data_IF_406567584647
#
_entry.id   IF_406567584647
#
_cell.length_a   1.000
_cell.length_b   1.000
_cell.length_c   1.000
_cell.angle_alpha   90.00
_cell.angle_beta   90.00
_cell.angle_gamma   90.00
#
_symmetry.space_group_name_H-M   'P 1'
#
loop_
_entity.id
_entity.type
_entity.pdbx_description
1 polymer ?
#
# COMPACT_ATOMS: atom_id res chain seq x y z
N UNK A 1 63.49 42.99 -39.38
CA UNK A 1 62.90 42.61 -38.00
C UNK A 1 61.32 43.02 -37.46
N UNK A 2 60.99 41.48 -37.43
CA UNK A 2 59.60 41.57 -36.29
C UNK A 2 58.83 43.16 -36.22
N UNK A 3 57.56 42.61 -36.30
CA UNK A 3 56.11 42.14 -36.19
C UNK A 3 55.11 42.44 -36.25
N UNK A 4 54.09 41.42 -36.32
CA UNK A 4 52.66 41.80 -36.38
C UNK A 4 51.87 42.18 -35.21
N UNK A 5 50.69 43.00 -35.61
CA UNK A 5 49.72 43.05 -34.54
C UNK A 5 48.42 43.63 -35.28
N UNK A 6 47.22 42.97 -35.85
CA UNK A 6 46.19 43.77 -36.11
C UNK A 6 45.28 43.50 -35.01
N UNK A 7 44.81 44.17 -34.62
CA UNK A 7 44.00 44.10 -33.49
C UNK A 7 42.19 43.81 -33.99
N UNK A 8 41.51 42.64 -33.41
CA UNK A 8 40.11 42.03 -33.73
C UNK A 8 39.17 42.98 -33.87
N UNK A 9 38.16 42.55 -34.86
CA UNK A 9 36.84 42.54 -34.63
C UNK A 9 36.07 42.67 -33.62
N UNK A 10 35.15 43.71 -33.38
CA UNK A 10 34.17 43.35 -32.33
C UNK A 10 33.26 42.20 -32.59
N UNK A 11 33.09 41.27 -31.56
CA UNK A 11 32.06 40.55 -31.32
C UNK A 11 31.31 40.79 -30.47
N UNK A 12 29.89 41.47 -30.89
CA UNK A 12 28.77 41.71 -30.50
C UNK A 12 28.11 40.29 -29.91
N UNK A 13 28.06 39.86 -28.36
CA UNK A 13 27.07 39.33 -28.02
C UNK A 13 27.32 38.59 -26.39
N UNK A 14 26.83 39.54 -26.21
CA UNK A 14 26.19 39.74 -24.74
C UNK A 14 24.87 39.61 -24.12
N UNK A 15 23.87 39.00 -22.94
CA UNK A 15 23.12 38.71 -22.66
C UNK A 15 22.24 38.42 -23.26
N UNK A 16 22.22 37.04 -23.46
CA UNK A 16 20.88 36.15 -23.11
C UNK A 16 20.98 35.47 -21.39
N UNK A 17 19.95 35.50 -20.86
CA UNK A 17 19.84 34.97 -19.15
C UNK A 17 19.35 33.45 -19.54
N UNK A 18 20.81 32.93 -19.22
CA UNK A 18 20.40 31.28 -18.91
C UNK A 18 19.54 31.23 -17.72
N UNK A 19 18.86 29.93 -17.95
CA UNK A 19 18.10 29.71 -16.44
C UNK A 19 19.58 29.45 -15.30
N UNK A 20 18.87 29.36 -14.16
CA UNK A 20 19.80 28.72 -13.28
C UNK A 20 19.53 27.31 -13.45
N UNK A 21 20.91 26.75 -13.15
CA UNK A 21 20.97 24.67 -13.26
C UNK A 21 20.44 24.58 -12.25
N UNK A 22 19.33 24.35 -11.96
CA UNK A 22 18.34 23.55 -10.99
C UNK A 22 19.38 22.39 -10.69
N UNK A 23 19.96 22.42 -9.43
CA UNK A 23 20.13 21.18 -8.87
C UNK A 23 19.69 20.11 -8.92
N UNK A 24 20.39 19.13 -10.10
CA UNK A 24 19.56 17.33 -9.91
C UNK A 24 20.79 17.00 -9.37
N UNK A 25 20.85 17.02 -8.02
CA UNK A 25 21.66 15.90 -7.24
C UNK A 25 20.59 14.76 -7.57
N UNK A 26 20.88 13.64 -7.37
CA UNK A 26 20.36 12.53 -7.37
C UNK A 26 19.86 12.36 -5.79
N UNK A 27 18.83 12.78 -5.44
CA UNK A 27 18.41 12.34 -3.84
C UNK A 27 18.90 11.12 -4.13
N UNK A 28 19.09 10.35 -3.26
CA UNK A 28 19.53 9.15 -2.90
C UNK A 28 18.42 8.92 -1.17
N UNK A 29 17.50 9.06 -1.61
CA UNK A 29 16.21 9.13 -1.50
C UNK A 29 15.93 7.75 -0.56
N UNK A 30 16.24 7.26 0.78
CA UNK A 30 16.14 5.95 0.83
C UNK A 30 14.17 5.60 1.18
N UNK A 31 13.80 6.36 1.16
CA UNK A 31 12.21 6.38 0.92
C UNK A 31 12.05 6.03 0.04
N UNK A 32 10.59 5.05 -0.26
CA UNK A 32 9.61 4.86 -1.86
C UNK A 32 8.90 5.98 -2.06
N UNK A 33 8.92 7.08 -0.73
CA UNK A 33 8.11 8.33 -1.28
C UNK A 33 8.83 9.34 -1.65
N UNK A 34 8.28 10.34 -2.29
CA UNK A 34 8.46 11.50 -3.13
C UNK A 34 9.14 12.29 -1.62
N UNK A 35 9.54 13.52 -1.71
CA UNK A 35 10.33 14.27 -0.21
C UNK A 35 8.74 15.13 -0.26
N UNK A 36 8.39 15.01 1.09
CA UNK A 36 6.97 16.07 0.94
C UNK A 36 7.58 17.23 1.19
N UNK A 37 6.40 18.12 0.98
CA UNK A 37 6.55 19.42 1.34
C UNK A 37 6.88 19.85 2.84
N UNK A 38 7.99 20.88 2.89
CA UNK A 38 8.02 21.62 4.21
C UNK A 38 7.44 22.03 5.29
N UNK A 39 5.95 22.57 4.27
CA UNK A 39 4.65 23.11 4.70
C UNK A 39 3.42 22.51 4.25
N UNK A 40 2.77 21.74 5.65
CA UNK A 40 1.23 21.20 4.96
C UNK A 40 0.87 22.37 4.00
N UNK A 41 -0.32 21.68 2.94
CA UNK A 41 -0.93 22.77 2.47
C UNK A 41 -2.14 23.66 3.45
N UNK A 42 -2.60 25.07 3.31
CA UNK A 42 -3.32 25.44 4.19
C UNK A 42 -4.88 25.21 3.82
N UNK A 43 -5.41 24.72 5.52
CA UNK A 43 -6.58 24.33 5.44
C UNK A 43 -7.80 25.66 4.46
N UNK A 44 -8.27 25.27 3.75
CA UNK A 44 -9.81 26.07 3.31
C UNK A 44 -8.70 27.18 2.00
N UNK A 45 -7.38 27.10 1.69
CA UNK A 45 -6.70 27.70 0.79
C UNK A 45 -6.99 26.51 -0.48
N UNK A 46 -6.72 27.69 -1.51
CA UNK A 46 -7.16 27.65 -3.63
C UNK A 46 -6.40 26.39 -3.47
N UNK A 47 -4.99 25.88 -3.16
CA UNK A 47 -3.90 25.07 -3.28
C UNK A 47 -4.84 23.41 -3.15
N UNK A 48 -5.07 23.61 -1.79
CA UNK A 48 -6.12 22.93 -0.91
C UNK A 48 -7.34 21.87 -2.08
N UNK A 49 -8.25 22.86 -2.50
CA UNK A 49 -8.99 22.57 -3.21
C UNK A 49 -8.81 21.83 -4.51
N UNK A 50 -8.09 22.70 -4.89
CA UNK A 50 -6.98 22.23 -6.44
C UNK A 50 -6.26 20.84 -6.31
N UNK A 51 -6.35 20.67 -5.17
CA UNK A 51 -5.61 19.23 -5.09
C UNK A 51 -6.71 18.20 -4.69
N UNK A 52 -7.92 18.71 -4.13
CA UNK A 52 -8.78 17.45 -3.68
C UNK A 52 -9.33 17.58 -4.91
N UNK A 53 -9.82 18.12 -5.70
CA UNK A 53 -10.20 18.20 -6.97
C UNK A 53 -9.46 17.35 -8.63
N UNK A 54 -8.22 17.48 -8.43
CA UNK A 54 -7.11 16.42 -9.01
C UNK A 54 -7.66 15.55 -8.37
N UNK A 55 -7.09 15.05 -7.56
CA UNK A 55 -7.47 13.41 -6.44
C UNK A 55 -8.54 12.98 -6.86
N UNK A 56 -9.84 13.56 -6.29
CA UNK A 56 -11.35 13.24 -7.10
C UNK A 56 -11.36 12.77 -8.58
N UNK A 57 -10.53 13.58 -9.34
CA UNK A 57 -10.71 13.47 -10.52
C UNK A 57 -10.40 11.95 -11.02
N UNK A 58 -9.17 11.78 -10.45
CA UNK A 58 -7.97 10.80 -10.43
C UNK A 58 -8.57 9.45 -9.80
N UNK A 59 -9.21 9.15 -9.06
CA UNK A 59 -9.94 8.21 -8.32
C UNK A 59 -11.41 7.89 -9.01
N UNK A 60 -11.92 8.87 -9.81
CA UNK A 60 -13.32 8.98 -10.44
C UNK A 60 -12.84 8.12 -11.54
N UNK A 61 -11.59 9.00 -12.46
CA UNK A 61 -10.74 8.19 -13.95
C UNK A 61 -10.64 6.87 -13.65
N UNK A 62 -10.06 6.44 -12.21
CA UNK A 62 -9.66 4.57 -12.19
C UNK A 62 -11.00 3.86 -12.38
N UNK A 63 -11.78 4.25 -10.96
CA UNK A 63 -13.14 3.59 -11.22
C UNK A 63 -13.74 3.64 -12.34
N UNK A 64 -13.73 4.48 -12.93
CA UNK A 64 -14.59 4.57 -14.86
C UNK A 64 -14.18 3.41 -15.20
N UNK A 65 -13.10 3.55 -15.26
CA UNK A 65 -11.64 2.57 -16.40
C UNK A 65 -12.08 1.39 -15.48
N UNK A 66 -12.02 0.94 -14.13
CA UNK A 66 -12.23 -0.30 -14.07
C UNK A 66 -13.68 -1.03 -14.23
N UNK A 67 -14.94 0.19 -14.13
CA UNK A 67 -15.92 -0.28 -14.31
C UNK A 67 -16.28 -0.40 -15.90
N UNK A 68 -15.48 -0.17 -17.05
CA UNK A 68 -15.85 -0.02 -18.05
C UNK A 68 -15.27 -1.44 -18.98
N UNK A 69 -13.62 -1.83 -17.87
CA UNK A 69 -13.40 -3.49 -18.00
C UNK A 69 -14.50 -4.42 -17.88
N UNK A 70 -15.50 -4.37 -16.60
CA UNK A 70 -16.43 -5.33 -16.56
C UNK A 70 -17.43 -5.18 -17.62
N UNK A 71 -18.03 -3.81 -18.01
CA UNK A 71 -19.16 -3.75 -19.16
C UNK A 71 -18.72 -3.66 -20.50
N UNK A 72 -17.48 -3.06 -20.84
CA UNK A 72 -17.16 -3.57 -21.87
C UNK A 72 -16.27 -4.52 -22.68
N UNK A 73 -15.81 -5.66 -21.68
CA UNK A 73 -15.80 -6.92 -22.40
C UNK A 73 -16.61 -7.75 -23.24
N UNK A 74 -17.88 -6.80 -23.56
CA UNK A 74 -18.57 -7.19 -24.71
C UNK A 74 -18.92 -6.08 -25.98
N UNK A 75 -18.78 -4.63 -25.68
CA UNK A 75 -19.16 -3.81 -26.53
C UNK A 75 -17.59 -3.37 -27.27
N UNK A 76 -17.54 -2.94 -27.85
CA UNK A 76 -16.61 -1.87 -28.42
C UNK A 76 -16.89 -0.46 -27.96
N UNK A 77 -15.94 0.25 -27.47
CA UNK A 77 -16.14 1.37 -26.94
C UNK A 77 -16.63 2.69 -27.66
N UNK A 78 -17.41 3.04 -27.42
CA UNK A 78 -17.97 4.25 -27.84
C UNK A 78 -16.77 5.37 -28.59
N UNK A 79 -16.77 6.24 -29.37
CA UNK A 79 -15.84 6.87 -29.78
C UNK A 79 -15.74 7.95 -28.87
N UNK A 80 -14.78 8.06 -27.84
CA UNK A 80 -14.67 9.22 -27.12
C UNK A 80 -14.70 8.16 -25.64
N UNK A 81 -14.71 7.04 -25.37
CA UNK A 81 -15.07 6.70 -24.16
C UNK A 81 -13.26 6.26 -23.66
N UNK A 82 -12.91 5.89 -22.08
CA UNK A 82 -11.90 5.50 -21.84
C UNK A 82 -11.59 4.31 -21.88
N UNK A 83 -10.56 3.68 -22.39
CA UNK A 83 -10.97 2.54 -22.64
C UNK A 83 -10.51 1.77 -21.25
N UNK A 84 -11.41 0.61 -21.04
CA UNK A 84 -10.80 -0.44 -19.30
C UNK A 84 -9.06 -0.87 -19.28
N UNK A 85 -9.20 -0.36 -17.97
CA UNK A 85 -7.97 -1.50 -17.56
C UNK A 85 -7.82 -3.01 -18.08
N UNK A 86 -6.55 -3.66 -18.61
CA UNK A 86 -6.25 -4.63 -19.17
C UNK A 86 -6.16 -5.78 -18.13
N UNK A 87 -4.85 -5.05 -17.41
CA UNK A 87 -4.48 -6.00 -15.67
C UNK A 87 -4.43 -4.90 -15.08
N UNK A 88 -3.95 -5.45 -13.65
CA UNK A 88 -4.44 -4.61 -12.28
C UNK A 88 -3.10 -3.71 -12.24
N UNK A 89 -1.79 -4.26 -13.07
CA UNK A 89 -0.28 -3.68 -13.21
C UNK A 89 -0.86 -2.08 -13.82
N UNK A 90 -1.78 -1.66 -14.45
CA UNK A 90 -2.37 -0.51 -14.89
C UNK A 90 -2.81 0.65 -13.48
N UNK A 91 -4.05 -0.42 -13.28
CA UNK A 91 -4.63 0.21 -11.68
C UNK A 91 -3.68 0.97 -10.52
N UNK A 92 -2.49 -0.51 -10.61
CA UNK A 92 -1.28 0.30 -9.54
C UNK A 92 -0.73 1.14 -10.00
N UNK A 93 -0.27 1.28 -10.83
CA UNK A 93 0.40 2.42 -11.47
C UNK A 93 -0.05 3.53 -11.08
N UNK A 94 -1.62 3.61 -11.83
CA UNK A 94 -2.21 4.73 -11.33
C UNK A 94 -2.47 5.21 -10.06
N UNK A 95 -3.26 4.71 -9.22
CA UNK A 95 -3.18 4.90 -8.08
C UNK A 95 -1.64 4.70 -6.95
N UNK A 96 -0.71 4.22 -7.63
CA UNK A 96 0.65 4.42 -7.28
C UNK A 96 0.97 6.45 -7.94
N UNK A 97 0.93 6.49 -8.29
CA UNK A 97 1.37 7.93 -8.57
C UNK A 97 0.28 8.88 -8.12
N UNK A 98 -1.19 8.88 -7.93
CA UNK A 98 -1.84 9.26 -6.62
C UNK A 98 -1.46 9.35 -5.30
N UNK A 99 -0.50 8.07 -4.78
CA UNK A 99 0.12 8.06 -3.69
C UNK A 99 0.88 9.02 -3.62
N UNK A 100 1.63 8.90 -4.81
CA UNK A 100 3.07 10.52 -4.75
C UNK A 100 2.43 11.85 -4.70
N UNK A 101 0.90 12.23 -5.14
CA UNK A 101 0.49 12.99 -5.08
C UNK A 101 0.13 13.63 -3.93
N UNK A 102 -0.74 12.66 -3.02
CA UNK A 102 -0.95 12.94 -2.01
C UNK A 102 0.07 12.94 -0.61
N UNK A 103 1.20 12.42 -0.73
CA UNK A 103 2.40 12.60 0.28
C UNK A 103 2.99 13.65 0.26
N UNK A 104 2.84 14.73 -1.10
CA UNK A 104 3.76 15.47 -1.42
C UNK A 104 2.78 16.57 -0.82
N UNK A 105 1.75 16.25 -0.93
CA UNK A 105 0.79 17.54 0.15
C UNK A 105 0.93 17.89 1.41
N UNK A 106 1.46 16.89 1.92
CA UNK A 106 2.01 17.02 3.43
C UNK A 106 0.90 17.29 4.90
N UNK A 107 -0.07 17.64 4.15
CA UNK A 107 -1.47 17.44 4.82
C UNK A 107 -1.70 16.50 5.59
N UNK A 108 -1.61 16.35 6.62
CA UNK A 108 -2.68 14.96 7.42
C UNK A 108 -3.54 14.94 7.53
N UNK A 109 -4.43 16.07 7.43
CA UNK A 109 -6.22 15.92 6.60
C UNK A 109 -6.55 15.43 6.13
N UNK A 110 -5.64 15.14 4.47
CA UNK A 110 -5.71 14.93 3.08
C UNK A 110 -5.16 13.55 3.29
N UNK A 111 -3.93 13.29 3.72
CA UNK A 111 -3.14 12.27 3.25
C UNK A 111 -3.72 11.10 3.76
N UNK A 112 -4.31 10.92 5.12
CA UNK A 112 -4.82 10.14 5.71
C UNK A 112 -6.21 9.57 5.49
N UNK A 113 -7.21 10.47 4.64
CA UNK A 113 -8.66 9.75 4.17
C UNK A 113 -8.25 9.34 2.86
N UNK A 114 -7.07 10.04 2.05
CA UNK A 114 -7.11 9.32 0.70
C UNK A 114 -6.32 8.51 0.73
N UNK A 115 -5.58 8.47 1.46
CA UNK A 115 -4.83 6.69 1.39
C UNK A 115 -5.72 5.95 1.90
N UNK A 116 -6.36 5.83 3.12
CA UNK A 116 -7.21 4.98 3.61
C UNK A 116 -7.89 4.22 2.00
N UNK A 117 -8.99 5.94 1.64
CA UNK A 117 -9.54 4.89 0.07
C UNK A 117 -8.66 4.31 -0.92
N UNK A 118 -7.19 4.83 -0.94
CA UNK A 118 -6.49 4.14 -2.28
C UNK A 118 -6.45 2.60 -1.56
N UNK A 119 -6.05 2.53 -0.43
CA UNK A 119 -5.71 1.25 -0.37
C UNK A 119 -7.17 0.33 -0.03
N UNK A 120 -8.39 0.96 0.56
CA UNK A 120 -9.65 0.24 -0.08
C UNK A 120 -9.55 -0.09 -1.33
N UNK A 121 -9.51 0.61 -2.53
CA UNK A 121 -9.82 0.56 -3.85
C UNK A 121 -9.15 -0.54 -4.47
N UNK A 122 -7.53 -0.30 -3.53
CA UNK A 122 -6.63 -1.63 -4.19
C UNK A 122 -6.86 -2.80 -3.84
N UNK A 123 -7.36 -2.72 -1.98
CA UNK A 123 -8.01 -4.52 -2.08
C UNK A 123 -9.31 -4.74 -2.96
N UNK A 124 -10.13 -3.87 -3.38
CA UNK A 124 -11.40 -3.97 -4.03
C UNK A 124 -11.03 -4.46 -5.22
N UNK A 125 -10.51 -3.79 -6.35
CA UNK A 125 -9.66 -3.84 -7.02
C UNK A 125 -9.36 -5.29 -7.50
N UNK A 126 -8.02 -5.48 -6.89
CA UNK A 126 -7.23 -6.71 -7.09
C UNK A 126 -7.86 -7.80 -7.51
N UNK A 127 -8.96 -8.36 -7.02
CA UNK A 127 -9.74 -9.63 -7.40
C UNK A 127 -10.51 -9.84 -8.42
N UNK A 128 -10.14 -8.32 -9.37
CA UNK A 128 -11.24 -8.23 -10.19
C UNK A 128 -10.26 -8.23 -11.81
N UNK A 129 -9.20 -8.47 -11.67
CA UNK A 129 -8.29 -8.99 -12.38
C UNK A 129 -7.32 -10.46 -12.44
N UNK A 130 -7.24 -10.61 -13.50
CA UNK A 130 -6.17 -12.33 -13.34
C UNK A 130 -4.61 -11.85 -12.87
N UNK A 131 -4.54 -12.69 -11.82
CA UNK A 131 -2.72 -13.11 -11.63
C UNK A 131 -2.16 -13.44 -12.74
N UNK A 132 -1.19 -12.10 -12.78
CA UNK A 132 0.06 -12.46 -13.10
C UNK A 132 1.55 -12.04 -12.81
N UNK A 133 1.96 -12.55 -12.84
CA UNK A 133 3.58 -11.90 -12.35
C UNK A 133 3.48 -10.26 -12.37
N UNK A 134 3.68 -9.84 -13.12
CA UNK A 134 3.47 -8.76 -13.43
C UNK A 134 2.60 -7.91 -12.28
N UNK A 135 1.84 -8.33 -12.03
CA UNK A 135 0.70 -7.59 -11.33
C UNK A 135 1.01 -7.99 -10.02
N UNK A 136 1.23 -9.17 -9.91
CA UNK A 136 1.77 -9.44 -8.54
C UNK A 136 2.88 -8.63 -8.04
N UNK A 137 4.03 -8.13 -8.44
CA UNK A 137 5.03 -7.11 -8.89
C UNK A 137 4.38 -6.02 -8.31
N UNK A 138 3.68 -5.44 -9.06
CA UNK A 138 2.98 -3.88 -9.09
C UNK A 138 1.93 -4.00 -7.68
N UNK A 139 1.69 -5.08 -7.38
CA UNK A 139 0.65 -5.09 -6.21
C UNK A 139 1.20 -4.90 -4.81
N UNK A 140 2.84 -5.89 -4.93
CA UNK A 140 3.98 -5.10 -4.00
C UNK A 140 3.74 -4.39 -3.64
N UNK A 141 4.46 -3.46 -4.66
CA UNK A 141 5.56 -2.18 -5.05
C UNK A 141 4.18 -1.39 -3.99
N UNK A 142 3.28 -0.94 -4.61
CA UNK A 142 1.65 -0.03 -3.98
C UNK A 142 1.70 -0.39 -2.54
N UNK A 143 1.21 -1.78 -2.28
CA UNK A 143 1.31 -2.30 -0.80
C UNK A 143 2.05 -1.95 0.23
N UNK A 144 3.81 -1.68 -0.32
CA UNK A 144 4.80 -2.03 0.24
C UNK A 144 4.95 -0.24 0.57
N UNK A 145 4.66 0.42 -0.35
CA UNK A 145 4.69 2.07 -0.47
C UNK A 145 3.22 2.46 0.17
N UNK A 146 2.30 1.92 0.54
CA UNK A 146 0.79 2.48 1.48
C UNK A 146 1.46 2.03 2.31
N UNK A 147 2.53 1.06 3.26
CA UNK A 147 2.84 0.96 3.94
C UNK A 147 3.60 1.47 4.82
N UNK A 148 4.82 1.93 4.03
CA UNK A 148 5.62 2.82 4.47
C UNK A 148 4.94 3.92 4.56
N UNK A 149 3.98 4.49 3.74
CA UNK A 149 3.20 5.85 4.36
C UNK A 149 2.56 5.79 5.40
N UNK A 150 1.60 4.76 5.77
CA UNK A 150 0.67 4.46 6.71
C UNK A 150 1.39 4.65 7.97
N UNK A 151 2.67 3.66 8.02
CA UNK A 151 3.39 3.45 9.57
C UNK A 151 4.30 5.07 9.38
N UNK A 152 4.72 5.59 8.96
CA UNK A 152 5.48 6.89 8.97
C UNK A 152 4.30 8.14 9.51
N UNK A 153 2.85 8.05 9.37
CA UNK A 153 1.72 9.24 9.35
C UNK A 153 1.53 8.26 11.22
N UNK A 154 1.50 6.93 11.16
CA UNK A 154 1.22 6.39 12.69
C UNK A 154 1.98 7.01 14.06
N UNK A 155 3.58 7.23 13.29
CA UNK A 155 4.44 7.72 14.17
C UNK A 155 4.81 8.98 14.14
N UNK A 156 4.01 9.87 13.42
CA UNK A 156 4.34 11.16 12.88
C UNK A 156 5.53 11.28 12.46
N UNK A 157 6.37 10.70 11.96
CA UNK A 157 7.76 10.56 12.03
C UNK A 157 8.02 9.72 10.17
N UNK A 158 8.89 10.32 9.97
CA UNK A 158 9.57 9.99 8.57
C UNK A 158 10.36 8.51 8.63
N UNK A 159 9.82 7.13 8.30
CA UNK A 159 10.47 6.07 8.39
C UNK A 159 11.90 6.35 8.13
N UNK A 160 12.47 6.47 7.13
CA UNK A 160 13.76 6.81 6.89
C UNK A 160 14.64 7.27 7.25
N UNK A 161 14.09 8.53 7.45
CA UNK A 161 14.60 10.11 8.19
C UNK A 161 14.89 9.86 9.37
N UNK A 162 14.03 9.31 10.19
CA UNK A 162 13.31 9.83 11.56
C UNK A 162 13.12 11.27 11.56
N UNK A 163 12.73 12.06 10.95
CA UNK A 163 12.48 13.51 10.70
C UNK A 163 11.32 13.93 11.05
N UNK A 164 10.48 14.60 11.63
CA UNK A 164 9.19 14.74 12.00
C UNK A 164 8.72 15.33 10.45
N UNK A 165 7.02 14.74 10.87
CA UNK A 165 6.42 15.03 9.08
C UNK A 165 5.57 16.34 9.37
N UNK A 166 5.85 16.87 8.20
CA UNK A 166 5.06 18.45 8.58
C UNK A 166 3.55 18.17 8.67
N UNK A 167 3.34 18.97 9.61
CA UNK A 167 1.90 18.65 9.68
C UNK A 167 1.56 18.00 11.19
N UNK A 168 2.68 17.18 11.79
CA UNK A 168 2.32 16.97 13.07
C UNK A 168 3.09 17.21 14.22
N UNK A 169 3.78 18.28 14.23
CA UNK A 169 4.56 19.41 15.10
C UNK A 169 3.68 19.69 16.26
N UNK A 170 2.58 19.58 16.69
CA UNK A 170 1.34 20.02 17.65
C UNK A 170 0.94 19.10 17.94
N UNK A 171 1.67 17.14 18.28
CA UNK A 171 1.57 16.38 18.82
C UNK A 171 0.49 15.81 18.47
N UNK A 172 -0.16 16.00 16.95
CA UNK A 172 -1.52 15.36 16.18
C UNK A 172 -1.17 13.64 15.79
N UNK A 173 -1.90 13.09 16.24
CA UNK A 173 -2.10 11.62 15.66
C UNK A 173 -3.34 11.42 14.63
N UNK A 174 -2.95 10.24 13.87
CA UNK A 174 -4.19 9.38 13.69
C UNK A 174 -5.03 9.18 14.74
N UNK A 175 -6.21 9.44 13.99
CA UNK A 175 -7.02 9.49 15.26
C UNK A 175 -7.51 7.80 15.35
N UNK A 176 -7.98 7.81 16.58
CA UNK A 176 -8.45 6.00 16.84
C UNK A 176 -9.48 5.01 15.76
N UNK A 177 -10.15 6.43 15.63
CA UNK A 177 -11.36 5.99 14.89
C UNK A 177 -10.50 5.58 12.90
N UNK A 178 -9.31 6.22 12.56
CA UNK A 178 -9.04 6.07 11.43
C UNK A 178 -7.88 4.71 11.44
N UNK A 179 -7.29 4.60 13.12
CA UNK A 179 -6.49 3.37 13.37
C UNK A 179 -7.25 2.23 13.10
N UNK A 180 -8.46 2.14 13.40
CA UNK A 180 -9.47 1.11 13.31
C UNK A 180 -10.21 0.42 12.23
N UNK A 181 -10.43 1.77 11.63
CA UNK A 181 -10.42 1.15 9.48
C UNK A 181 -9.09 1.09 9.16
N UNK A 182 -7.98 1.68 9.20
CA UNK A 182 -6.62 0.97 9.08
C UNK A 182 -6.44 -0.27 8.79
N UNK A 183 -6.43 -0.83 10.61
CA UNK A 183 -6.62 -1.86 10.59
C UNK A 183 -7.27 -2.99 9.92
N UNK A 184 -8.62 -2.34 9.73
CA UNK A 184 -9.65 -3.74 8.90
C UNK A 184 -9.30 -3.78 7.48
N UNK A 185 -9.11 -2.00 7.08
CA UNK A 185 -8.32 -3.06 5.69
C UNK A 185 -7.03 -3.27 5.32
N UNK A 186 -5.67 -3.10 6.52
CA UNK A 186 -4.68 -4.04 6.29
C UNK A 186 -5.17 -5.76 6.40
N UNK A 187 -5.58 -5.84 7.28
CA UNK A 187 -6.84 -7.48 7.16
C UNK A 187 -7.08 -7.91 5.85
N UNK A 188 -7.66 -6.80 5.44
CA UNK A 188 -8.70 -7.07 4.17
C UNK A 188 -8.25 -7.40 2.95
N UNK A 189 -6.68 -6.66 2.69
CA UNK A 189 -5.91 -6.66 1.85
C UNK A 189 -5.22 -8.05 1.93
N UNK A 190 -4.60 -7.92 3.14
CA UNK A 190 -4.05 -9.07 3.00
C UNK A 190 -4.61 -10.85 2.74
N UNK A 191 -5.79 -10.55 3.27
CA UNK A 191 -6.85 -12.05 3.09
C UNK A 191 -6.97 -11.71 1.67
N UNK A 192 -7.60 -10.82 1.01
CA UNK A 192 -7.69 -10.60 -0.74
C UNK A 192 -5.83 -11.05 -1.03
N UNK A 193 -5.33 -10.37 -1.10
CA UNK A 193 -3.34 -10.95 -1.51
C UNK A 193 -3.05 -12.32 -1.52
N UNK A 194 -3.59 -12.88 -0.41
CA UNK A 194 -3.10 -14.57 -0.61
C UNK A 194 -4.15 -15.29 -0.94
N UNK A 195 -5.41 -15.31 -0.84
CA UNK A 195 -6.23 -15.34 -2.05
C UNK A 195 -6.66 -15.27 -3.39
N UNK A 196 -5.90 -14.11 -4.09
CA UNK A 196 -5.47 -13.98 -5.41
C UNK A 196 -4.39 -14.23 -5.76
N UNK A 197 -3.64 -14.33 -5.08
CA UNK A 197 -2.05 -15.30 -5.08
C UNK A 197 -2.04 -16.92 -5.37
N UNK A 198 -2.57 -17.61 -4.18
CA UNK A 198 -2.93 -18.71 -3.95
C UNK A 198 -3.78 -19.22 -5.39
N UNK A 199 -4.38 -18.65 -6.44
CA UNK A 199 -5.54 -18.85 -7.42
C UNK A 199 -6.75 -19.07 -6.96
N UNK A 200 -6.99 -19.05 -6.16
CA UNK A 200 -8.31 -19.08 -5.60
C UNK A 200 -9.21 -18.16 -6.00
N UNK A 201 -9.19 -17.62 -7.22
CA UNK A 201 -10.05 -16.54 -7.56
C UNK A 201 -11.72 -17.19 -7.93
N UNK A 202 -12.19 -16.28 -7.00
CA UNK A 202 -13.79 -16.43 -7.32
C UNK A 202 -14.61 -15.87 -7.97
N UNK A 203 -13.88 -15.42 -9.41
CA UNK A 203 -14.71 -15.00 -10.66
C UNK A 203 -14.72 -16.30 -11.66
N UNK A 204 -14.83 -16.77 -11.28
CA UNK A 204 -16.56 -17.95 -12.04
C UNK A 204 -15.50 -18.46 -13.84
N UNK A 205 -14.40 -19.26 -13.50
CA UNK A 205 -13.87 -20.14 -14.82
C UNK A 205 -14.78 -21.16 -15.30
N UNK A 206 -16.14 -20.42 -15.82
CA UNK A 206 -16.65 -21.50 -16.86
C UNK A 206 -16.47 -21.05 -17.77
N UNK A 207 -14.89 -21.54 -18.64
CA UNK A 207 -14.87 -21.17 -19.80
C UNK A 207 -13.61 -22.32 -19.73
N UNK A 208 -13.73 -23.36 -19.69
CA UNK A 208 -13.34 -24.24 -21.01
C UNK A 208 -13.91 -25.55 -20.97
N UNK A 209 -14.92 -25.50 -21.68
CA UNK A 209 -16.19 -26.74 -21.92
C UNK A 209 -15.67 -27.27 -23.62
N UNK A 210 -14.08 -27.79 -23.82
CA UNK A 210 -13.75 -28.16 -25.29
C UNK A 210 -12.66 -29.59 -24.96
N UNK A 211 -13.27 -30.90 -24.74
CA UNK A 211 -12.69 -31.77 -25.02
C UNK A 211 -14.05 -32.99 -24.96
N UNK A 212 -14.56 -32.67 -26.61
CA UNK A 212 -15.42 -33.79 -27.13
C UNK A 212 -14.20 -34.88 -28.01
N UNK A 213 -13.58 -35.88 -27.34
CA UNK A 213 -13.57 -37.53 -28.29
C UNK A 213 -14.54 -38.46 -27.43
N UNK A 214 -15.86 -38.80 -28.29
CA UNK A 214 -16.15 -39.16 -29.29
C UNK A 214 -15.65 -40.88 -28.53
N UNK A 215 -17.00 -41.45 -29.28
CA UNK A 215 -17.03 -43.13 -28.35
C UNK A 215 -16.71 -44.34 -29.13
N UNK A 216 -16.16 -45.30 -28.38
CA UNK A 216 -16.56 -46.42 -28.24
C UNK A 216 -15.48 -47.28 -29.02
N UNK A 217 -15.21 -48.25 -28.47
CA UNK A 217 -14.95 -49.70 -29.13
C UNK A 217 -14.55 -50.88 -28.20
N UNK A 218 -15.14 -51.55 -27.83
CA UNK A 218 -14.65 -52.98 -26.77
C UNK A 218 -13.31 -53.78 -27.24
N UNK A 219 -12.77 -54.39 -26.75
CA UNK A 219 -11.94 -55.70 -27.04
C UNK A 219 -11.22 -56.31 -25.92
N UNK A 220 -10.86 -57.24 -25.54
CA UNK A 220 -10.29 -58.10 -24.23
C UNK A 220 -9.02 -58.76 -24.44
N UNK A 221 -8.25 -58.75 -23.87
CA UNK A 221 -7.57 -59.73 -23.33
C UNK A 221 -5.98 -60.11 -23.85
N UNK A 222 -4.62 -59.73 -23.56
CA UNK A 222 -4.25 -60.84 -22.03
C UNK A 222 -2.67 -60.05 -22.13
N UNK A 223 -2.30 -60.54 -21.28
CA UNK A 223 -0.58 -59.93 -20.06
C UNK A 223 0.82 -59.99 -20.63
N UNK A 224 1.54 -59.50 -20.26
CA UNK A 224 2.87 -59.82 -20.31
C UNK A 224 3.53 -58.36 -20.23
N UNK A 225 4.69 -57.90 -19.41
CA UNK A 225 4.97 -59.00 -18.11
C UNK A 225 6.60 -57.35 -17.43
N UNK A 226 6.38 -57.49 -16.06
CA UNK A 226 7.81 -57.27 -15.79
C UNK A 226 8.80 -56.13 -15.96
N UNK A 227 8.56 -54.88 -15.72
CA UNK A 227 9.41 -54.13 -14.68
C UNK A 227 9.50 -53.97 -13.59
N UNK A 228 9.26 -53.70 -12.56
CA UNK A 228 9.59 -53.00 -11.12
C UNK A 228 10.37 -51.80 -10.76
N UNK A 229 10.09 -50.70 -11.69
CA UNK A 229 10.88 -49.63 -11.22
C UNK A 229 9.79 -49.04 -10.38
N UNK A 230 10.22 -49.59 -9.24
CA UNK A 230 10.34 -48.51 -7.33
C UNK A 230 10.16 -46.93 -8.28
N UNK A 231 9.30 -45.94 -8.01
CA UNK A 231 9.34 -44.55 -8.26
C UNK A 231 9.35 -44.00 -6.56
N UNK A 232 11.26 -44.20 -6.32
CA UNK A 232 11.21 -43.31 -5.00
C UNK A 232 10.38 -42.07 -5.01
N UNK A 233 9.81 -41.42 -4.14
CA UNK A 233 9.36 -40.24 -4.16
C UNK A 233 10.86 -39.63 -3.49
N UNK A 234 11.51 -39.06 -4.56
CA UNK A 234 13.04 -38.21 -4.42
C UNK A 234 13.70 -38.48 -5.30
N UNK A 235 13.57 -37.41 -6.24
CA UNK A 235 14.34 -36.88 -7.44
C UNK A 235 14.03 -36.98 -8.47
N UNK A 236 13.17 -35.71 -9.34
CA UNK A 236 13.28 -35.48 -10.78
C UNK A 236 12.12 -35.11 -11.40
N UNK A 237 11.92 -33.77 -11.28
CA UNK A 237 11.62 -32.79 -12.44
C UNK A 237 12.24 -31.62 -12.07
N UNK A 238 13.31 -30.78 -12.69
CA UNK A 238 13.66 -29.82 -12.43
C UNK A 238 12.40 -28.59 -12.87
N UNK A 239 11.98 -28.32 -12.35
CA UNK A 239 10.87 -26.91 -12.59
C UNK A 239 11.96 -26.31 -11.20
N UNK A 240 12.96 -25.61 -11.53
CA UNK A 240 13.86 -24.98 -10.54
C UNK A 240 13.02 -23.28 -10.68
N UNK A 241 12.80 -23.08 -11.79
CA UNK A 241 12.08 -22.08 -12.10
C UNK A 241 10.59 -21.67 -11.50
N UNK A 242 10.01 -22.88 -11.37
CA UNK A 242 8.70 -22.40 -10.57
C UNK A 242 8.24 -22.49 -9.07
N UNK A 243 9.55 -23.10 -8.65
CA UNK A 243 9.65 -22.80 -6.66
C UNK A 243 10.54 -21.63 -6.36
N UNK A 244 11.29 -21.02 -7.48
CA UNK A 244 11.58 -19.34 -6.89
C UNK A 244 10.52 -18.43 -7.11
N UNK A 245 9.44 -18.83 -8.14
CA UNK A 245 8.52 -17.98 -7.74
C UNK A 245 7.58 -17.72 -6.89
N UNK A 246 7.19 -19.45 -6.43
CA UNK A 246 6.31 -19.45 -5.38
C UNK A 246 6.82 -18.79 -3.94
N UNK A 247 8.62 -19.20 -3.40
CA UNK A 247 8.88 -18.52 -2.67
C UNK A 247 9.20 -17.32 -2.67
N UNK A 248 9.24 -16.43 -3.72
CA UNK A 248 9.40 -15.33 -3.84
C UNK A 248 8.03 -14.57 -3.47
N UNK A 249 6.66 -14.68 -3.99
CA UNK A 249 5.35 -14.82 -3.50
C UNK A 249 4.86 -14.51 -2.58
N UNK A 250 4.88 -15.73 -1.49
CA UNK A 250 5.01 -15.99 -0.69
C UNK A 250 5.68 -15.15 0.69
N UNK A 251 7.23 -15.07 0.11
CA UNK A 251 7.95 -13.48 1.13
C UNK A 251 7.50 -12.54 0.78
N UNK A 252 6.80 -12.11 -0.67
CA UNK A 252 6.22 -10.91 -1.05
C UNK A 252 4.84 -10.76 0.32
N UNK A 253 3.74 -11.76 -0.02
CA UNK A 253 2.66 -11.94 0.99
C UNK A 253 2.74 -11.57 2.54
N UNK A 254 4.04 -12.26 3.31
CA UNK A 254 4.45 -11.89 4.34
C UNK A 254 4.72 -10.84 4.83
N UNK A 255 5.59 -10.23 3.92
CA UNK A 255 5.18 -8.24 4.09
C UNK A 255 4.53 -7.65 4.06
N UNK A 256 3.63 -8.13 3.47
CA UNK A 256 2.27 -6.74 3.04
C UNK A 256 1.92 -5.91 4.35
N UNK A 257 1.87 -5.18 4.92
CA UNK A 257 1.75 -3.71 5.92
C UNK A 257 2.25 -4.42 7.09
N UNK A 258 3.41 -4.86 7.14
CA UNK A 258 4.19 -5.78 7.95
C UNK A 258 4.47 -4.72 9.18
N UNK A 259 4.98 -3.20 8.60
CA UNK A 259 5.38 -1.91 9.44
C UNK A 259 4.16 -1.59 10.09
N UNK A 260 3.38 -1.26 9.14
CA UNK A 260 1.86 -0.80 9.97
C UNK A 260 1.06 -1.23 10.69
N UNK A 261 1.09 -2.96 11.00
CA UNK A 261 0.82 -3.90 11.58
C UNK A 261 1.68 -3.74 13.41
N UNK A 262 2.95 -3.61 13.22
CA UNK A 262 3.71 -3.26 14.14
C UNK A 262 3.34 -1.65 14.71
N UNK A 263 2.33 -1.10 14.16
CA UNK A 263 2.77 -0.33 14.77
C UNK A 263 1.05 0.38 15.34
N UNK A 264 0.08 -0.07 14.69
CA UNK A 264 -0.96 -0.73 15.44
C UNK A 264 -1.22 -1.30 15.95
N UNK A 265 -0.30 -2.45 16.16
CA UNK A 265 -0.48 -3.32 17.59
C UNK A 265 0.05 -2.81 18.62
N UNK A 266 1.36 -1.42 18.55
CA UNK A 266 1.74 -0.75 19.78
C UNK A 266 0.72 0.12 20.41
N UNK A 267 -0.28 0.87 19.25
CA UNK A 267 -1.20 1.72 19.70
C UNK A 267 -2.52 1.08 20.15
N UNK A 268 -2.73 0.08 20.04
CA UNK A 268 -3.96 -0.91 20.27
C UNK A 268 -3.90 -1.39 21.44
N UNK A 269 -2.55 -1.72 22.09
CA UNK A 269 -1.78 -2.14 22.95
C UNK A 269 -2.73 -1.16 24.31
N UNK A 270 -2.90 -0.02 24.44
CA UNK A 270 -3.60 0.84 25.41
C UNK A 270 -4.89 0.44 26.18
N UNK A 271 -5.41 0.77 27.03
CA UNK A 271 -6.00 0.65 27.79
C UNK A 271 -7.65 0.33 27.64
N UNK A 272 -8.39 -0.84 27.67
CA UNK A 272 -9.66 -1.08 26.54
C UNK A 272 -10.56 -0.21 26.63
N UNK A 273 -10.85 0.60 25.38
CA UNK A 273 -11.66 1.51 25.01
C UNK A 273 -13.02 0.99 24.90
N UNK A 274 -13.60 0.69 26.42
CA UNK A 274 -14.89 0.22 26.74
C UNK A 274 -15.34 1.28 27.45
N UNK A 275 -16.75 1.29 26.74
CA UNK A 275 -17.83 1.97 27.75
C UNK A 275 -17.67 0.86 29.39
N UNK A 276 -17.68 1.94 30.14
CA UNK A 276 -17.56 1.24 31.56
C UNK A 276 -18.66 0.66 31.84
N UNK A 277 -19.06 -0.69 31.52
CA UNK A 277 -19.72 -1.28 32.74
C UNK A 277 -19.10 -1.32 34.11
N UNK A 278 -19.66 -0.79 35.30
CA UNK A 278 -19.24 -1.31 36.19
C UNK A 278 -18.30 -2.51 36.97
N UNK A 279 -18.49 -3.88 36.09
CA UNK A 279 -18.37 -5.08 37.06
C UNK A 279 -16.63 -5.23 36.96
N UNK A 280 -15.84 -4.41 37.04
CA UNK A 280 -14.15 -4.78 36.95
C UNK A 280 -14.08 -4.55 38.33
N UNK A 281 -14.77 -3.47 38.81
CA UNK A 281 -13.78 -3.08 40.11
C UNK A 281 -13.92 -4.00 41.36
N UNK A 282 -13.95 -5.39 41.01
CA UNK A 282 -14.09 -5.98 42.51
C UNK A 282 -12.51 -7.21 42.58
N UNK A 283 -11.41 -7.04 41.76
CA UNK A 283 -10.53 -7.87 41.68
C UNK A 283 -9.55 -6.88 42.02
N UNK A 284 -9.32 -6.65 42.78
CA UNK A 284 -7.73 -5.95 43.36
C UNK A 284 -7.74 -4.96 44.58
N UNK A 285 -8.24 -5.58 45.88
CA UNK A 285 -7.55 -5.15 47.04
C UNK A 285 -7.84 -6.29 47.91
N UNK A 286 -6.91 -6.71 48.17
CA UNK A 286 -6.28 -7.54 49.39
C UNK A 286 -4.59 -7.52 49.23
N UNK A 287 -4.12 -6.65 50.86
CA UNK A 287 -2.89 -7.05 51.28
C UNK A 287 -1.62 -6.17 50.97
N UNK A 288 -1.47 -5.53 51.04
CA UNK A 288 -0.51 -5.36 52.52
C UNK A 288 -0.32 -4.21 53.91
N UNK A 289 -1.06 -4.63 54.84
CA UNK A 289 -0.23 -4.18 56.21
C UNK A 289 -0.10 -2.85 56.98
N UNK A 290 -0.76 -2.18 57.65
CA UNK A 290 -0.67 -2.74 59.28
C UNK A 290 0.47 -1.40 59.45
N UNK A 291 -0.10 -0.70 60.91
CA UNK A 291 0.45 -0.45 62.19
C UNK A 291 0.91 1.14 62.08
N UNK A 292 -0.26 1.50 63.35
CA UNK A 292 0.36 2.27 64.47
C UNK A 292 -0.32 3.65 64.50
N UNK A 293 -1.02 3.70 66.01
CA UNK A 293 -1.80 4.36 66.75
C UNK A 293 -2.70 6.08 66.41
N UNK A 294 -3.86 5.65 66.45
CA UNK A 294 -4.71 7.18 67.24
C UNK A 294 -4.25 7.77 68.54
N UNK A 295 -3.67 8.70 68.41
CA UNK A 295 -3.79 9.67 69.15
C UNK A 295 -4.22 10.96 69.00
N UNK A 296 -5.37 10.54 69.61
CA UNK A 296 -6.78 12.17 69.92
C UNK A 296 -5.29 13.39 70.64
N UNK A 297 -5.65 14.15 70.02
CA UNK A 297 -5.16 15.74 70.46
C UNK A 297 -5.85 16.79 70.30
N UNK A 298 -6.60 17.31 71.19
CA UNK A 298 -8.21 18.14 71.69
C UNK A 298 -7.49 19.53 70.77
N UNK A 299 -8.46 19.75 70.31
CA UNK A 299 -8.47 21.26 69.63
C UNK A 299 -9.74 22.12 70.35
N UNK A 300 -9.79 22.75 71.39
CA UNK A 300 -10.51 23.52 71.87
C UNK A 300 -10.87 25.20 70.56
N UNK A 301 -12.45 25.08 70.75
CA UNK A 301 -13.02 26.34 70.28
C UNK A 301 -13.96 26.89 70.91
N UNK A 302 -13.91 27.82 71.68
CA UNK A 302 -15.00 28.38 72.47
C UNK A 302 -15.92 27.99 73.34
#
# INVERSE_FOLDING_TARGET
>A
MATARSPANASFAENLPTPPASSAAPSQHPSPLPQPRKHPLKPGGPRESDLIRYLDHGINSIQKRVDNRMTNRKLKPEPGEEQGYNAFWEVARDLDGLVDVVWVSASPNLQIPYLLNIAVLTAEFLPLFTSTTRSTQATFRLVSKLDYAFSSLLTGHDLATGELLPGFENGRTVTTTDKVRLKGIVDRTRLTVVRVMSGESVVGDDQDASEAMDTDNEREAEPRGHDGTVTFEGFENNTDDEEEDDEWEERGIATIYEKTIGELGDVLGGPPIGIITDDWASKGADQQRSGGGFVESDVDFD
#
